data_IF_044217281377
#
_entry.id   IF_044217281377
#
_cell.length_a   1.000
_cell.length_b   1.000
_cell.length_c   1.000
_cell.angle_alpha   90.00
_cell.angle_beta   90.00
_cell.angle_gamma   90.00
#
_symmetry.space_group_name_H-M   'P 1'
#
loop_
_entity.id
_entity.type
_entity.pdbx_description
1 polymer ?
#
# COMPACT_ATOMS: atom_id res chain seq x y z
N UNK A 1 -17.63 -18.69 -38.12
CA UNK A 1 -18.15 -18.50 -36.35
C UNK A 1 -17.06 -18.47 -35.95
N UNK A 2 -17.21 -17.23 -35.20
CA UNK A 2 -15.67 -17.04 -34.27
C UNK A 2 -16.05 -17.07 -33.01
N UNK A 3 -15.77 -17.99 -32.65
CA UNK A 3 -15.39 -18.32 -30.86
C UNK A 3 -14.62 -17.69 -30.00
N UNK A 4 -14.89 -16.46 -29.93
CA UNK A 4 -14.48 -15.71 -29.15
C UNK A 4 -15.44 -14.45 -28.52
N UNK A 5 -16.13 -15.20 -27.62
CA UNK A 5 -16.59 -14.43 -26.29
C UNK A 5 -16.66 -15.36 -25.18
N UNK A 6 -15.91 -14.49 -24.52
CA UNK A 6 -15.63 -14.46 -23.37
C UNK A 6 -15.11 -15.50 -22.28
N UNK A 7 -13.52 -15.52 -23.11
CA UNK A 7 -12.41 -16.19 -22.07
C UNK A 7 -12.43 -15.07 -20.56
N UNK A 8 -12.70 -15.98 -19.60
CA UNK A 8 -12.21 -15.34 -18.55
C UNK A 8 -10.81 -14.97 -18.20
N UNK A 9 -10.10 -13.20 -18.17
CA UNK A 9 -8.98 -13.46 -18.43
C UNK A 9 -8.34 -13.36 -16.98
N UNK A 10 -7.50 -14.34 -16.17
CA UNK A 10 -6.72 -14.15 -15.31
C UNK A 10 -5.71 -13.56 -15.57
N UNK A 11 -5.11 -12.59 -14.43
CA UNK A 11 -3.72 -11.68 -14.64
C UNK A 11 -2.81 -12.23 -13.57
N UNK A 12 -1.53 -12.34 -13.72
CA UNK A 12 0.14 -12.64 -13.33
C UNK A 12 0.39 -11.54 -13.20
N UNK A 13 1.37 -11.84 -12.09
CA UNK A 13 2.49 -10.75 -12.00
C UNK A 13 4.10 -11.58 -11.40
N UNK A 14 5.18 -11.47 -12.32
CA UNK A 14 6.00 -12.32 -11.91
C UNK A 14 7.08 -11.03 -11.55
N UNK A 15 7.48 -10.99 -10.35
CA UNK A 15 8.17 -9.85 -9.51
C UNK A 15 9.70 -11.07 -9.78
N UNK A 16 11.10 -10.43 -10.18
CA UNK A 16 12.20 -11.11 -10.21
C UNK A 16 13.55 -9.76 -10.23
N UNK A 17 14.68 -10.33 -10.06
CA UNK A 17 15.86 -9.55 -10.13
C UNK A 17 15.58 -9.40 -12.07
N UNK A 18 16.06 -8.18 -12.67
CA UNK A 18 16.62 -8.68 -14.01
C UNK A 18 18.00 -9.39 -14.37
N UNK A 19 18.78 -8.90 -13.44
CA UNK A 19 20.13 -10.06 -13.37
C UNK A 19 20.25 -11.00 -13.17
N UNK A 20 19.01 -11.67 -12.66
CA UNK A 20 19.34 -13.53 -12.25
C UNK A 20 18.22 -13.38 -13.53
N UNK A 21 16.86 -13.24 -13.96
CA UNK A 21 16.67 -13.84 -15.45
C UNK A 21 17.78 -14.05 -16.43
N UNK A 22 18.67 -12.61 -16.45
CA UNK A 22 20.21 -12.83 -17.23
C UNK A 22 20.95 -14.23 -17.30
N UNK A 23 21.44 -14.36 -15.76
CA UNK A 23 22.01 -15.33 -15.74
C UNK A 23 21.95 -16.52 -15.34
N UNK A 24 20.67 -16.65 -15.42
CA UNK A 24 19.70 -17.90 -15.20
C UNK A 24 19.03 -18.56 -16.59
N UNK A 25 19.76 -17.84 -17.53
CA UNK A 25 19.14 -18.45 -19.04
C UNK A 25 17.83 -17.58 -19.62
N UNK A 26 17.22 -16.57 -18.84
CA UNK A 26 15.81 -16.17 -19.30
C UNK A 26 14.91 -17.02 -18.83
N UNK A 27 15.34 -17.56 -17.85
CA UNK A 27 14.10 -18.58 -16.66
C UNK A 27 13.26 -17.85 -16.67
N UNK A 28 12.57 -16.56 -16.33
CA UNK A 28 11.40 -15.66 -16.02
C UNK A 28 10.78 -15.89 -17.60
N UNK A 29 11.65 -15.49 -18.68
CA UNK A 29 10.74 -15.58 -19.95
C UNK A 29 10.25 -16.85 -20.24
N UNK A 30 10.89 -18.05 -19.88
CA UNK A 30 10.91 -19.41 -20.02
C UNK A 30 9.54 -19.59 -19.09
N UNK A 31 9.49 -19.69 -17.89
CA UNK A 31 8.40 -19.61 -17.22
C UNK A 31 6.89 -19.15 -17.04
N UNK A 32 7.19 -17.76 -17.90
CA UNK A 32 6.06 -17.13 -18.65
C UNK A 32 5.22 -17.66 -19.55
N UNK A 33 6.27 -18.19 -20.27
CA UNK A 33 5.58 -18.55 -21.51
C UNK A 33 4.86 -20.17 -21.51
N UNK A 34 5.71 -20.32 -20.70
CA UNK A 34 5.31 -22.14 -20.44
C UNK A 34 3.71 -22.05 -19.42
N UNK A 35 4.11 -20.85 -18.34
CA UNK A 35 2.60 -20.76 -17.68
C UNK A 35 1.23 -20.32 -18.64
N UNK A 36 1.39 -19.81 -19.28
CA UNK A 36 0.80 -18.50 -19.97
C UNK A 36 0.04 -19.99 -21.06
N UNK A 37 0.89 -20.42 -22.20
CA UNK A 37 0.38 -22.06 -22.63
C UNK A 37 -0.19 -22.94 -21.94
N UNK A 38 0.08 -23.57 -20.86
CA UNK A 38 -0.30 -24.48 -20.37
C UNK A 38 -1.56 -24.05 -19.51
N UNK A 39 -1.80 -22.90 -18.34
CA UNK A 39 -2.53 -22.73 -18.05
C UNK A 39 -3.73 -22.88 -19.14
N UNK A 40 -3.59 -21.84 -20.25
CA UNK A 40 -4.98 -21.68 -20.94
C UNK A 40 -5.62 -23.28 -21.31
N UNK A 41 -4.01 -24.23 -21.62
CA UNK A 41 -4.51 -25.56 -22.10
C UNK A 41 -5.19 -26.66 -20.94
N UNK A 42 -4.92 -26.00 -19.35
CA UNK A 42 -5.22 -27.18 -18.66
C UNK A 42 -7.20 -26.08 -18.52
N UNK A 43 -6.92 -25.13 -18.31
CA UNK A 43 -8.54 -24.40 -17.80
C UNK A 43 -9.06 -23.71 -18.90
N UNK A 44 -9.07 -23.62 -19.71
CA UNK A 44 -9.58 -23.13 -20.83
C UNK A 44 -9.99 -21.33 -20.42
N UNK A 45 -9.01 -21.01 -20.23
CA UNK A 45 -8.69 -19.79 -19.40
C UNK A 45 -7.71 -18.92 -19.79
N UNK A 46 -7.33 -17.71 -20.55
CA UNK A 46 -6.14 -16.79 -20.55
C UNK A 46 -5.53 -16.38 -19.12
N UNK A 47 -4.59 -16.86 -19.61
CA UNK A 47 -3.66 -16.49 -18.48
C UNK A 47 -2.18 -14.69 -19.17
N UNK A 48 -2.64 -13.56 -18.23
CA UNK A 48 -1.66 -12.72 -18.89
C UNK A 48 -0.64 -12.49 -18.09
N UNK A 49 0.78 -12.94 -18.11
CA UNK A 49 1.42 -12.58 -16.99
C UNK A 49 2.60 -11.13 -17.50
N UNK A 50 2.63 -10.65 -16.73
CA UNK A 50 3.04 -9.06 -16.81
C UNK A 50 4.64 -9.31 -15.58
N UNK A 51 6.31 -8.58 -16.48
CA UNK A 51 6.93 -9.33 -15.43
C UNK A 51 8.18 -7.66 -15.04
N UNK A 52 7.65 -6.43 -15.89
CA UNK A 52 8.44 -5.16 -16.33
C UNK A 52 7.62 -4.56 -15.68
N UNK A 53 8.15 -3.17 -14.79
CA UNK A 53 7.15 -1.79 -14.44
C UNK A 53 7.37 -0.79 -15.76
N UNK A 54 8.22 -1.54 -16.89
CA UNK A 54 8.35 -0.55 -18.70
C UNK A 54 7.25 -0.94 -19.38
N UNK A 55 6.70 -2.68 -19.49
CA UNK A 55 5.80 -3.04 -20.10
C UNK A 55 4.26 -2.40 -19.92
N UNK A 56 4.23 -1.61 -19.36
CA UNK A 56 2.64 -0.51 -18.83
C UNK A 56 2.91 0.33 -18.06
N UNK A 57 2.66 1.61 -17.67
CA UNK A 57 2.92 2.44 -16.87
C UNK A 57 2.48 2.28 -15.68
N UNK A 58 2.55 1.11 -15.23
CA UNK A 58 2.42 0.42 -13.77
C UNK A 58 3.27 0.36 -12.30
N UNK A 59 4.02 1.29 -12.35
CA UNK A 59 4.84 1.97 -11.52
C UNK A 59 4.02 2.83 -10.79
N UNK A 60 2.86 3.53 -11.00
CA UNK A 60 1.82 4.32 -10.08
C UNK A 60 0.14 3.53 -10.13
N UNK A 61 0.36 2.74 -11.85
CA UNK A 61 -1.02 2.39 -11.50
C UNK A 61 -0.76 1.05 -10.97
N UNK A 62 -0.12 -0.03 -10.58
CA UNK A 62 -0.29 -1.15 -10.58
C UNK A 62 -1.10 -1.12 -8.88
N UNK A 63 -0.74 -0.54 -7.98
CA UNK A 63 -1.09 -0.24 -6.77
C UNK A 63 -2.90 0.04 -6.75
N UNK A 64 -3.33 0.69 -7.67
CA UNK A 64 -4.86 0.76 -8.41
C UNK A 64 -5.05 -0.83 -8.67
N UNK A 65 -4.51 -1.05 -9.60
CA UNK A 65 -4.93 -2.17 -10.16
C UNK A 65 -5.05 -3.23 -9.37
N UNK A 66 -4.15 -3.90 -8.39
CA UNK A 66 -4.50 -4.52 -7.74
C UNK A 66 -5.50 -4.30 -6.90
N UNK A 67 -5.63 -3.44 -6.24
CA UNK A 67 -7.18 -2.92 -5.72
C UNK A 67 -8.31 -3.28 -6.55
N UNK A 68 -8.02 -3.14 -7.91
CA UNK A 68 -9.50 -3.22 -8.83
C UNK A 68 -9.14 -4.73 -9.55
N UNK A 69 -8.39 -5.49 -9.41
CA UNK A 69 -7.91 -6.72 -9.87
C UNK A 69 -7.95 -7.90 -9.05
N UNK A 70 -8.02 -7.80 -7.80
CA UNK A 70 -8.10 -9.03 -7.08
C UNK A 70 -9.53 -9.34 -7.12
N UNK A 71 -10.47 -8.60 -7.60
CA UNK A 71 -12.07 -9.48 -8.07
C UNK A 71 -11.75 -10.06 -9.37
N UNK A 72 -10.88 -9.87 -9.98
CA UNK A 72 -10.55 -10.68 -11.21
C UNK A 72 -9.66 -12.50 -10.93
N UNK A 73 -9.05 -12.28 -9.60
CA UNK A 73 -7.91 -13.29 -9.42
C UNK A 73 -6.61 -12.89 -10.02
N UNK A 74 -5.88 -11.73 -9.62
CA UNK A 74 -4.45 -11.43 -10.02
C UNK A 74 -3.39 -12.55 -8.67
N UNK A 75 -2.60 -13.01 -9.63
CA UNK A 75 -1.84 -14.00 -9.06
C UNK A 75 -0.62 -13.07 -8.74
N UNK A 76 0.59 -13.46 -7.63
CA UNK A 76 1.45 -13.05 -7.96
C UNK A 76 2.68 -13.91 -7.53
N UNK A 77 3.75 -14.11 -8.41
CA UNK A 77 4.97 -15.19 -8.38
C UNK A 77 6.13 -14.94 -8.20
N UNK A 78 6.80 -14.14 -6.93
CA UNK A 78 7.79 -13.81 -6.57
C UNK A 78 8.95 -14.85 -7.08
N UNK A 79 9.57 -14.83 -7.88
CA UNK A 79 10.89 -15.60 -8.32
C UNK A 79 11.96 -15.49 -7.54
N UNK A 80 12.16 -15.96 -6.18
CA UNK A 80 13.42 -15.80 -5.47
C UNK A 80 14.98 -16.22 -5.63
N UNK A 81 15.69 -15.41 -5.41
CA UNK A 81 17.04 -15.52 -5.53
C UNK A 81 17.57 -15.23 -3.66
N UNK A 82 18.64 -15.02 -3.51
CA UNK A 82 19.33 -14.12 -2.40
C UNK A 82 19.06 -12.85 -3.02
N UNK A 83 19.45 -12.58 -4.05
CA UNK A 83 19.62 -10.98 -4.81
C UNK A 83 18.18 -10.25 -4.64
N UNK A 84 17.00 -11.73 -4.46
CA UNK A 84 15.81 -10.84 -4.70
C UNK A 84 15.58 -10.33 -3.27
N UNK A 85 16.31 -10.15 -2.09
CA UNK A 85 16.18 -9.55 -1.20
C UNK A 85 17.00 -8.44 -1.11
N UNK A 86 17.55 -8.12 -2.29
CA UNK A 86 18.57 -7.26 -2.16
C UNK A 86 18.30 -6.04 -3.11
N UNK A 87 17.35 -6.15 -3.66
CA UNK A 87 16.32 -5.86 -4.73
C UNK A 87 15.59 -4.79 -3.68
N UNK A 88 15.40 -3.36 -3.80
CA UNK A 88 14.36 -2.19 -3.05
C UNK A 88 13.43 -2.83 -3.98
N UNK A 89 13.23 -2.90 -5.42
CA UNK A 89 11.84 -2.72 -5.79
C UNK A 89 11.14 -4.15 -5.94
N UNK A 90 11.65 -5.65 -5.52
CA UNK A 90 11.17 -6.80 -5.72
C UNK A 90 10.85 -7.22 -3.97
N UNK A 91 11.34 -6.34 -2.36
CA UNK A 91 10.90 -6.18 -1.37
C UNK A 91 9.55 -5.69 -1.14
N UNK A 92 9.82 -4.26 -1.95
CA UNK A 92 8.15 -3.59 -2.37
C UNK A 92 7.24 -4.03 -2.73
N UNK A 93 7.13 -4.73 -3.83
CA UNK A 93 6.34 -5.38 -4.33
C UNK A 93 6.13 -6.49 -3.75
N UNK A 94 6.55 -7.59 -3.03
CA UNK A 94 6.34 -8.51 -2.46
C UNK A 94 5.40 -7.87 -0.56
N UNK A 95 5.97 -7.05 -0.67
CA UNK A 95 5.26 -6.75 1.13
C UNK A 95 3.86 -5.73 0.72
N UNK A 96 4.17 -5.28 -0.83
CA UNK A 96 2.58 -4.49 -0.60
C UNK A 96 1.65 -5.41 -1.73
N UNK A 97 1.97 -6.54 -2.19
CA UNK A 97 1.21 -7.55 -2.55
C UNK A 97 0.57 -9.06 -1.43
N UNK A 98 1.33 -9.18 -0.37
CA UNK A 98 1.31 -9.61 0.49
C UNK A 98 0.11 -9.20 1.43
N UNK A 99 0.45 -7.72 1.97
CA UNK A 99 -0.50 -6.90 3.04
C UNK A 99 -2.03 -6.80 1.98
N UNK A 100 -2.10 -6.42 0.90
CA UNK A 100 -3.50 -6.64 0.17
C UNK A 100 -3.84 -7.80 0.30
N UNK A 101 -3.69 -8.99 -0.07
CA UNK A 101 -3.63 -10.50 0.19
C UNK A 101 -4.22 -11.01 1.20
N UNK A 102 -3.32 -9.98 2.61
CA UNK A 102 -3.81 -10.63 3.72
C UNK A 102 -5.01 -10.11 4.02
N UNK A 103 -5.04 -8.47 3.83
CA UNK A 103 -6.49 -7.63 4.01
C UNK A 103 -7.93 -8.75 3.48
N UNK A 104 -7.85 -9.26 2.26
CA UNK A 104 -8.30 -10.01 1.38
C UNK A 104 -8.70 -11.52 1.96
N UNK A 105 -8.17 -11.77 2.71
CA UNK A 105 -8.03 -13.23 3.38
C UNK A 105 -7.37 -14.03 1.89
N UNK A 106 -6.81 -13.81 1.01
CA UNK A 106 -6.40 -14.56 -0.22
C UNK A 106 -4.59 -14.43 -1.05
N UNK A 107 -4.11 -14.80 0.25
CA UNK A 107 -2.80 -15.15 0.27
C UNK A 107 -2.29 -16.08 -0.36
N UNK A 108 -3.16 -16.85 -0.60
CA UNK A 108 -2.97 -18.13 -1.42
C UNK A 108 -2.55 -17.74 -2.70
N UNK A 109 -3.04 -16.75 -3.27
CA UNK A 109 -2.30 -16.03 -4.95
C UNK A 109 -1.51 -16.09 -4.80
N UNK A 110 -0.81 -15.77 -3.81
CA UNK A 110 0.98 -15.59 -3.60
C UNK A 110 1.67 -16.86 -4.15
N UNK A 111 2.14 -17.37 -5.38
CA UNK A 111 2.80 -18.54 -5.30
C UNK A 111 4.83 -18.28 -5.20
N UNK A 112 5.08 -18.00 -4.49
CA UNK A 112 6.90 -17.93 -4.24
C UNK A 112 7.44 -19.26 -5.29
N UNK A 113 8.40 -18.87 -5.98
CA UNK A 113 9.24 -20.34 -6.44
C UNK A 113 11.04 -19.32 -5.78
N UNK A 114 11.37 -20.60 -5.31
CA UNK A 114 12.69 -20.33 -5.25
C UNK A 114 13.54 -20.66 -6.31
N UNK A 115 14.15 -19.92 -6.88
CA UNK A 115 15.20 -20.41 -8.06
C UNK A 115 16.33 -20.66 -7.24
N UNK A 116 17.00 -20.57 -6.30
CA UNK A 116 18.23 -20.93 -5.96
C UNK A 116 18.32 -20.27 -4.62
N UNK A 117 19.04 -20.67 -3.48
CA UNK A 117 19.61 -20.64 -1.85
C UNK A 117 18.01 -20.72 -1.05
N UNK A 118 17.46 -22.22 -1.04
CA UNK A 118 15.93 -21.97 -0.81
C UNK A 118 16.33 -22.54 0.86
N UNK A 119 17.64 -23.02 1.26
CA UNK A 119 18.31 -23.47 2.39
C UNK A 119 18.33 -21.86 3.19
N UNK A 120 18.75 -21.10 2.79
CA UNK A 120 18.69 -19.57 3.56
C UNK A 120 17.42 -18.95 3.85
N UNK A 121 16.15 -19.85 3.42
CA UNK A 121 14.65 -18.76 3.98
C UNK A 121 14.32 -19.39 4.98
N UNK A 122 14.45 -18.79 6.12
CA UNK A 122 13.64 -19.42 7.15
C UNK A 122 12.96 -18.52 7.89
N UNK A 123 12.43 -18.79 9.44
CA UNK A 123 11.90 -18.26 9.71
C UNK A 123 12.22 -17.54 10.75
N UNK A 124 13.18 -17.43 11.11
CA UNK A 124 13.97 -16.81 12.08
C UNK A 124 15.06 -15.63 11.47
N UNK A 125 15.04 -15.81 10.04
CA UNK A 125 15.74 -14.46 9.74
C UNK A 125 15.67 -13.04 9.48
N UNK A 126 15.96 -12.24 10.16
CA UNK A 126 15.89 -10.81 10.82
C UNK A 126 14.90 -10.23 9.77
N UNK A 127 15.08 -10.35 8.40
CA UNK A 127 14.02 -9.86 7.20
C UNK A 127 12.56 -10.24 7.23
N UNK A 128 12.00 -9.31 7.54
CA UNK A 128 10.35 -9.90 7.01
C UNK A 128 9.88 -10.00 5.68
N UNK A 129 10.66 -9.77 5.17
CA UNK A 129 10.16 -10.46 3.17
C UNK A 129 10.61 -11.65 3.32
N UNK A 130 11.91 -12.43 4.23
CA UNK A 130 12.27 -13.58 4.13
C UNK A 130 11.29 -14.33 5.03
N UNK A 131 10.49 -13.99 6.02
CA UNK A 131 9.52 -14.35 6.68
C UNK A 131 8.25 -14.87 6.19
N UNK A 132 8.20 -13.93 5.41
CA UNK A 132 7.15 -13.89 4.39
C UNK A 132 7.09 -14.80 3.43
N UNK A 133 7.84 -14.81 2.67
CA UNK A 133 8.14 -16.20 2.11
C UNK A 133 8.45 -17.81 2.65
N UNK A 134 8.73 -17.73 3.66
CA UNK A 134 8.94 -19.61 4.60
C UNK A 134 7.41 -19.45 5.03
N UNK A 135 6.53 -18.43 5.62
CA UNK A 135 5.10 -18.51 6.06
C UNK A 135 3.87 -18.79 4.38
N UNK A 136 4.38 -18.42 3.35
CA UNK A 136 3.62 -18.67 1.86
C UNK A 136 3.89 -19.77 1.30
N UNK A 137 4.81 -20.97 1.97
CA UNK A 137 4.97 -22.22 1.55
C UNK A 137 5.26 -22.57 0.29
N UNK A 138 6.37 -21.75 0.06
CA UNK A 138 7.66 -21.65 -1.38
C UNK A 138 7.73 -22.78 -1.95
N UNK A 139 7.60 -22.96 -3.40
CA UNK A 139 8.04 -23.63 -4.15
C UNK A 139 9.90 -23.57 -4.20
N UNK A 140 10.21 -24.79 -3.95
CA UNK A 140 12.01 -24.77 -4.52
C UNK A 140 11.88 -25.60 -5.70
N UNK A 141 12.33 -24.78 -6.93
CA UNK A 141 12.33 -24.97 -8.01
C UNK A 141 14.06 -25.53 -8.89
N UNK A 142 14.90 -25.09 -7.88
CA UNK A 142 16.39 -25.28 -8.31
C UNK A 142 16.76 -26.87 -9.06
N UNK A 143 16.17 -27.60 -8.60
CA UNK A 143 16.52 -29.15 -9.19
C UNK A 143 16.37 -29.15 -10.53
N UNK A 144 14.25 -28.69 -10.48
CA UNK A 144 13.78 -28.94 -11.69
C UNK A 144 14.30 -27.70 -12.70
N UNK A 145 15.24 -26.38 -12.56
CA UNK A 145 16.07 -25.75 -13.15
C UNK A 145 17.58 -26.52 -13.80
N UNK A 146 17.81 -26.84 -12.90
CA UNK A 146 19.31 -27.68 -13.25
C UNK A 146 19.22 -29.10 -14.29
N UNK A 147 18.24 -29.52 -13.69
CA UNK A 147 17.67 -30.80 -14.99
C UNK A 147 17.70 -30.32 -16.82
N UNK A 148 17.29 -28.83 -16.19
CA UNK A 148 17.06 -28.02 -17.90
C UNK A 148 15.62 -27.92 -18.19
N UNK A 149 15.46 -27.31 -19.47
CA UNK A 149 14.42 -26.56 -19.71
C UNK A 149 13.28 -27.59 -19.74
N UNK A 150 13.80 -28.41 -21.38
CA UNK A 150 13.25 -29.66 -21.95
C UNK A 150 13.12 -31.03 -21.02
N UNK A 151 13.45 -30.96 -19.92
CA UNK A 151 13.91 -32.18 -18.96
C UNK A 151 12.23 -32.56 -18.51
N UNK A 152 11.60 -33.63 -18.47
CA UNK A 152 10.30 -34.23 -17.84
C UNK A 152 10.44 -33.54 -16.50
N UNK A 153 11.46 -33.10 -15.76
CA UNK A 153 11.18 -32.49 -14.19
C UNK A 153 10.84 -31.63 -14.24
N UNK A 154 11.03 -30.02 -15.05
CA UNK A 154 10.57 -29.16 -15.74
C UNK A 154 9.19 -28.91 -16.36
N UNK A 155 9.02 -29.61 -16.88
CA UNK A 155 7.53 -30.25 -17.52
C UNK A 155 6.50 -30.42 -16.60
N UNK A 156 7.42 -31.34 -15.41
CA UNK A 156 6.25 -31.88 -14.18
C UNK A 156 6.07 -30.63 -13.32
N UNK A 157 6.92 -29.93 -12.84
CA UNK A 157 7.08 -28.47 -12.22
C UNK A 157 6.13 -27.40 -12.90
N UNK A 158 6.19 -26.99 -14.03
CA UNK A 158 5.40 -26.11 -14.68
C UNK A 158 3.67 -26.87 -14.54
N UNK A 159 3.50 -27.80 -14.98
CA UNK A 159 2.10 -28.42 -14.79
C UNK A 159 1.66 -28.58 -12.97
N UNK A 160 2.67 -28.71 -12.14
CA UNK A 160 1.97 -28.70 -10.70
C UNK A 160 1.90 -27.01 -10.34
N UNK A 161 2.88 -25.55 -10.80
CA UNK A 161 2.51 -24.63 -10.99
C UNK A 161 1.25 -24.16 -11.75
N UNK A 162 0.80 -24.98 -12.82
CA UNK A 162 -0.81 -24.30 -13.22
C UNK A 162 -1.69 -25.36 -12.29
N UNK A 163 -1.54 -26.14 -11.74
CA UNK A 163 -2.47 -26.71 -10.63
C UNK A 163 -2.68 -25.98 -9.49
N UNK A 164 -1.42 -25.64 -9.54
CA UNK A 164 -1.28 -24.23 -7.74
C UNK A 164 -1.86 -23.13 -8.43
N UNK A 165 -2.00 -22.71 -9.47
CA UNK A 165 -2.63 -21.60 -10.21
C UNK A 165 -4.42 -21.75 -9.99
N UNK A 166 -4.72 -23.04 -10.48
CA UNK A 166 -6.04 -23.08 -10.78
C UNK A 166 -6.65 -23.57 -9.39
N UNK A 167 -5.60 -24.08 -8.40
CA UNK A 167 -6.67 -24.59 -7.29
C UNK A 167 -6.31 -22.75 -5.79
N UNK A 168 -5.76 -22.41 -6.61
CA UNK A 168 -5.14 -20.65 -5.75
C UNK A 168 -6.73 -20.13 -6.20
N UNK A 169 -7.16 -19.87 -7.60
CA UNK A 169 -7.94 -19.45 -8.46
C UNK A 169 -9.50 -19.62 -8.17
N UNK A 170 -9.74 -21.23 -7.99
CA UNK A 170 -10.97 -21.95 -7.18
C UNK A 170 -11.09 -21.63 -5.95
N UNK A 171 -10.06 -21.62 -4.86
CA UNK A 171 -10.16 -20.72 -3.41
C UNK A 171 -10.69 -19.42 -3.41
N UNK A 172 -9.87 -18.87 -4.23
CA UNK A 172 -9.97 -17.19 -4.16
C UNK A 172 -11.61 -17.15 -4.64
N UNK A 173 -12.17 -17.96 -5.49
CA UNK A 173 -13.40 -17.42 -6.09
C UNK A 173 -14.28 -17.98 -5.13
N UNK A 174 -14.01 -19.27 -4.66
CA UNK A 174 -14.95 -19.44 -3.29
C UNK A 174 -14.98 -18.56 -2.35
N UNK A 175 -13.70 -18.53 -1.47
CA UNK A 175 -14.03 -17.06 -0.79
C UNK A 175 -14.73 -16.40 -1.25
N UNK A 176 -14.76 -15.34 -2.06
CA UNK A 176 -14.91 -14.00 -2.60
C UNK A 176 -16.81 -14.38 -2.71
N UNK A 177 -16.90 -15.60 -3.12
CA UNK A 177 -18.73 -16.06 -3.31
C UNK A 177 -19.51 -16.42 -1.80
N UNK A 178 -18.25 -16.87 -0.99
CA UNK A 178 -18.74 -17.12 0.20
C UNK A 178 -19.15 -15.74 0.77
N UNK A 179 -18.25 -14.77 0.84
CA UNK A 179 -18.37 -13.39 1.19
C UNK A 179 -19.46 -12.91 0.66
N UNK A 180 -19.63 -12.62 -0.88
CA UNK A 180 -20.84 -12.18 -1.11
C UNK A 180 -22.22 -12.61 -0.84
N UNK A 181 -22.13 -13.93 -0.17
CA UNK A 181 -23.18 -14.58 0.21
C UNK A 181 -23.49 -14.74 1.46
N UNK A 182 -22.23 -14.44 1.98
CA UNK A 182 -22.65 -14.02 3.48
C UNK A 182 -22.94 -12.44 3.39
N UNK A 183 -22.61 -11.44 3.33
CA UNK A 183 -23.13 -10.64 2.96
C UNK A 183 -24.84 -10.83 2.20
N UNK A 184 -25.55 -11.66 1.53
CA UNK A 184 -26.72 -11.66 0.99
C UNK A 184 -27.31 -12.27 1.99
N UNK A 185 -26.57 -13.17 3.21
CA UNK A 185 -27.47 -14.01 4.11
C UNK A 185 -27.70 -13.06 5.01
N UNK A 186 -27.00 -12.02 5.22
CA UNK A 186 -27.06 -11.09 6.35
C UNK A 186 -28.57 -10.12 5.92
N UNK A 187 -28.72 -9.49 4.12
CA UNK A 187 -29.68 -9.11 3.84
C UNK A 187 -30.94 -9.95 4.06
N UNK A 188 -30.81 -11.02 4.02
CA UNK A 188 -32.05 -11.85 4.19
C UNK A 188 -32.62 -12.46 5.27
N UNK A 189 -31.79 -12.44 6.65
CA UNK A 189 -31.88 -12.21 8.19
C UNK A 189 -32.37 -10.98 8.45
N UNK A 190 -32.12 -9.77 8.03
CA UNK A 190 -33.34 -8.49 7.89
C UNK A 190 -34.57 -8.23 7.39
N UNK A 191 -34.42 -9.07 6.85
CA UNK A 191 -35.91 -9.11 6.18
C UNK A 191 -37.17 -9.25 7.17
N UNK A 192 -36.97 -10.22 8.68
CA UNK A 192 -38.05 -9.92 9.52
C UNK A 192 -38.43 -8.95 10.78
N UNK A 193 -37.22 -7.95 10.98
CA UNK A 193 -37.39 -7.03 12.01
C UNK A 193 -36.38 -5.64 11.68
N UNK A 194 -37.15 -4.25 11.77
CA UNK A 194 -37.01 -3.12 11.83
C UNK A 194 -35.51 -3.24 11.08
N UNK A 195 -35.23 -2.52 10.07
CA UNK A 195 -34.16 -2.20 9.38
C UNK A 195 -33.04 -1.44 10.37
N UNK A 196 -31.49 -1.99 10.21
CA UNK A 196 -30.90 -1.68 10.64
C UNK A 196 -29.90 -0.69 9.19
N UNK A 197 -29.36 0.53 9.21
CA UNK A 197 -29.26 0.99 7.83
C UNK A 197 -27.85 0.52 7.93
N UNK A 198 -27.30 -0.07 7.28
CA UNK A 198 -25.62 -0.58 6.87
C UNK A 198 -25.11 -0.74 4.99
N UNK A 199 -25.06 0.13 4.54
CA UNK A 199 -24.25 0.14 3.11
C UNK A 199 -22.60 -0.74 3.33
N UNK A 200 -22.46 -1.59 2.79
CA UNK A 200 -21.09 -1.91 3.40
C UNK A 200 -19.87 -1.54 3.21
N UNK A 201 -19.93 -0.52 2.45
CA UNK A 201 -18.33 0.06 1.29
C UNK A 201 -18.50 1.66 1.73
N UNK A 202 -19.70 2.46 1.36
CA UNK A 202 -20.24 3.44 1.82
C UNK A 202 -19.73 3.76 3.39
N UNK A 203 -19.99 2.88 4.62
CA UNK A 203 -20.54 2.93 5.91
C UNK A 203 -18.35 2.93 6.32
N UNK A 204 -17.43 2.03 5.46
CA UNK A 204 -16.10 1.85 5.90
C UNK A 204 -15.52 3.29 5.61
N UNK A 205 -15.92 4.22 4.42
CA UNK A 205 -15.37 4.97 4.01
C UNK A 205 -16.27 6.21 4.57
N UNK A 206 -17.10 6.38 5.27
CA UNK A 206 -18.01 7.22 5.98
C UNK A 206 -16.74 6.72 7.73
N UNK A 207 -17.02 6.04 8.31
CA UNK A 207 -16.34 5.47 9.50
C UNK A 207 -14.19 6.27 8.65
N UNK A 208 -14.29 6.17 8.20
CA UNK A 208 -12.58 6.73 7.65
C UNK A 208 -12.46 8.28 7.85
N UNK A 209 -13.38 8.64 6.82
CA UNK A 209 -13.63 10.29 6.87
C UNK A 209 -14.12 10.80 8.01
N UNK A 210 -14.97 10.11 9.18
CA UNK A 210 -14.88 10.66 10.72
C UNK A 210 -13.43 10.45 11.44
N UNK A 211 -12.82 9.46 11.12
CA UNK A 211 -11.62 9.42 11.76
C UNK A 211 -10.13 10.12 11.00
N UNK A 212 -10.33 10.48 10.36
CA UNK A 212 -9.74 11.43 9.41
C UNK A 212 -10.28 12.85 10.01
N UNK A 213 -11.12 13.31 10.11
CA UNK A 213 -11.94 14.51 10.53
C UNK A 213 -11.47 14.87 11.87
N UNK A 214 -11.50 13.87 13.03
CA UNK A 214 -10.64 13.72 13.98
C UNK A 214 -9.95 14.18 14.23
N UNK A 215 -8.13 13.51 13.41
CA UNK A 215 -7.38 13.63 13.20
C UNK A 215 -7.04 14.77 12.67
N UNK A 216 -7.68 15.32 11.60
CA UNK A 216 -7.82 17.11 11.20
C UNK A 216 -6.91 18.10 12.35
N UNK A 217 -8.45 17.91 13.46
CA UNK A 217 -8.63 18.24 14.10
C UNK A 217 -7.57 18.07 15.42
N UNK A 218 -7.44 17.13 15.53
CA UNK A 218 -6.54 16.76 16.92
C UNK A 218 -5.16 17.36 15.98
N UNK A 219 -4.64 16.61 14.56
CA UNK A 219 -3.13 17.58 14.54
C UNK A 219 -3.38 19.57 14.17
N UNK A 220 -4.29 20.06 14.27
CA UNK A 220 -4.28 21.25 14.27
C UNK A 220 -3.87 22.15 15.74
N UNK A 221 -4.66 21.13 16.78
CA UNK A 221 -4.47 21.45 18.36
C UNK A 221 -3.16 20.88 18.73
N UNK A 222 -2.63 19.85 18.12
CA UNK A 222 -0.73 19.44 18.40
C UNK A 222 0.04 20.39 17.64
N UNK A 223 -0.08 20.67 16.44
CA UNK A 223 0.74 22.09 15.85
C UNK A 223 0.26 23.53 16.29
N UNK A 224 -0.94 23.88 17.45
CA UNK A 224 -1.23 25.30 17.55
C UNK A 224 -0.18 24.78 19.46
N UNK A 225 -0.79 23.75 19.71
CA UNK A 225 0.37 23.48 21.21
C UNK A 225 2.03 23.64 21.01
N UNK A 226 2.55 23.19 19.88
CA UNK A 226 4.05 22.92 19.36
C UNK A 226 4.03 24.33 18.90
N UNK A 227 3.72 25.31 18.55
CA UNK A 227 3.74 26.38 18.04
C UNK A 227 3.86 27.45 19.37
N UNK A 228 3.22 27.11 20.31
CA UNK A 228 3.01 27.94 21.32
C UNK A 228 4.29 27.65 22.76
N UNK A 229 4.17 26.46 22.42
CA UNK A 229 5.89 25.58 23.10
C UNK A 229 6.93 26.19 22.85
N UNK A 230 7.17 26.52 21.27
CA UNK A 230 8.42 26.67 20.70
C UNK A 230 8.48 28.32 21.15
N UNK A 231 6.93 29.57 20.82
CA UNK A 231 7.01 30.83 21.07
C UNK A 231 7.91 31.07 22.21
N UNK A 232 7.00 30.40 23.72
CA UNK A 232 7.62 30.77 24.86
C UNK A 232 8.89 29.75 25.35
N UNK A 233 9.28 28.95 24.45
CA UNK A 233 11.06 28.21 24.98
C UNK A 233 11.80 29.24 24.56
N UNK A 234 11.57 30.22 23.29
CA UNK A 234 12.69 30.70 22.76
C UNK A 234 12.50 32.59 22.80
N UNK A 235 11.31 32.64 23.62
CA UNK A 235 11.23 34.13 23.78
C UNK A 235 12.18 34.69 25.05
N UNK A 236 12.43 35.86 23.88
CA UNK A 236 13.53 36.95 25.40
C UNK A 236 14.76 37.64 24.30
N UNK A 237 15.73 38.39 24.75
CA UNK A 237 16.74 38.17 23.81
C UNK A 237 17.85 37.59 24.42
N UNK A 238 18.55 36.92 23.26
CA UNK A 238 19.53 36.00 23.35
C UNK A 238 20.89 36.90 23.72
N UNK A 239 20.80 37.78 23.16
CA UNK A 239 22.46 38.26 22.38
C UNK A 239 22.33 39.39 23.72
N UNK A 240 21.58 39.80 24.72
CA UNK A 240 21.82 40.04 25.90
C UNK A 240 22.64 39.10 27.37
N UNK A 241 22.40 37.32 26.75
CA UNK A 241 22.80 36.50 27.38
C UNK A 241 24.49 35.90 27.27
N UNK A 242 24.91 36.13 28.24
CA UNK A 242 26.55 35.32 28.36
C UNK A 242 26.09 33.70 27.73
N UNK A 243 27.50 33.43 26.64
CA UNK A 243 27.35 32.17 26.31
C UNK A 243 26.59 31.09 27.03
N UNK A 244 27.39 30.83 28.25
CA UNK A 244 27.15 29.94 28.95
C UNK A 244 25.20 29.73 29.27
N UNK A 245 24.54 30.97 29.73
CA UNK A 245 23.51 31.70 29.68
C UNK A 245 22.49 30.85 28.63
N UNK A 246 22.83 31.23 27.34
CA UNK A 246 22.39 30.64 25.94
C UNK A 246 22.66 29.49 25.61
N UNK A 247 23.47 28.86 26.44
CA UNK A 247 23.61 27.41 26.16
C UNK A 247 22.39 26.51 26.84
N UNK A 248 22.17 27.07 28.09
CA UNK A 248 21.55 27.11 29.24
C UNK A 248 19.99 26.72 29.13
N UNK A 249 19.86 28.17 28.73
CA UNK A 249 18.22 28.23 28.23
C UNK A 249 17.68 27.42 26.58
N UNK A 250 18.78 27.18 25.79
CA UNK A 250 18.32 26.37 24.71
C UNK A 250 18.66 24.84 25.34
N UNK A 251 18.65 24.25 26.09
CA UNK A 251 18.85 23.06 26.86
C UNK A 251 17.16 22.89 27.43
N UNK A 252 17.05 24.09 28.16
CA UNK A 252 15.25 23.76 28.96
C UNK A 252 14.57 23.93 27.69
N UNK A 253 15.10 25.16 26.76
CA UNK A 253 13.80 25.06 25.75
C UNK A 253 13.50 23.70 24.82
N UNK A 254 14.76 23.07 24.09
CA UNK A 254 14.79 21.95 24.02
C UNK A 254 13.56 20.91 24.99
N UNK A 255 13.68 20.77 26.46
CA UNK A 255 12.90 20.26 27.13
C UNK A 255 11.65 20.51 27.35
N UNK A 256 11.27 21.76 27.28
CA UNK A 256 9.84 22.03 26.80
C UNK A 256 9.01 22.01 25.67
N UNK A 257 10.21 22.17 24.15
CA UNK A 257 9.24 21.69 23.01
C UNK A 257 9.11 20.12 23.12
N UNK A 258 10.26 19.44 23.23
CA UNK A 258 10.32 17.74 23.01
C UNK A 258 8.58 16.84 23.05
N UNK A 259 7.86 17.67 24.03
CA UNK A 259 7.18 16.59 24.18
C UNK A 259 5.79 16.94 23.50
N UNK A 260 5.60 17.85 22.87
CA UNK A 260 4.92 18.61 21.73
C UNK A 260 5.35 18.62 20.32
N UNK A 261 6.44 18.53 20.33
CA UNK A 261 7.09 18.24 18.92
C UNK A 261 7.03 16.63 18.37
N UNK A 262 7.07 15.58 19.60
CA UNK A 262 6.46 14.17 19.71
C UNK A 262 5.52 14.16 19.50
N UNK A 263 4.25 15.00 20.29
CA UNK A 263 2.93 14.82 20.32
C UNK A 263 2.29 15.14 18.72
N UNK A 264 3.04 15.96 17.93
CA UNK A 264 2.66 16.59 16.56
C UNK A 264 3.04 15.46 15.59
N UNK A 265 4.11 15.07 16.05
CA UNK A 265 4.69 13.72 15.02
C UNK A 265 3.74 13.07 14.49
N UNK A 266 3.45 12.38 16.13
CA UNK A 266 2.41 10.78 16.61
C UNK A 266 1.05 10.98 15.69
N UNK A 267 0.82 12.01 16.26
CA UNK A 267 -0.59 12.39 15.31
C UNK A 267 -0.47 13.04 14.06
N UNK A 268 -0.09 13.41 13.16
CA UNK A 268 0.34 13.96 12.06
C UNK A 268 0.78 12.92 11.02
N UNK A 269 1.38 11.78 12.03
CA UNK A 269 1.67 10.66 11.02
C UNK A 269 0.73 9.82 11.25
N UNK A 270 -0.40 9.50 11.97
CA UNK A 270 -1.45 9.23 11.49
C UNK A 270 -2.45 9.60 10.81
N UNK A 271 -2.55 10.75 10.82
CA UNK A 271 -3.24 11.94 10.23
C UNK A 271 -2.94 11.24 8.60
N UNK A 272 -1.56 11.33 8.15
CA UNK A 272 -0.98 11.15 6.65
C UNK A 272 -0.99 10.08 6.47
N UNK A 273 -1.12 8.36 7.05
CA UNK A 273 -1.39 7.41 6.88
C UNK A 273 -2.98 7.35 6.36
N UNK A 274 -3.71 7.83 7.62
CA UNK A 274 -5.33 7.54 7.14
C UNK A 274 -5.84 7.93 5.63
N UNK A 275 -5.06 9.52 5.77
CA UNK A 275 -5.80 10.19 4.43
C UNK A 275 -4.88 9.62 3.02
N UNK A 276 -3.87 9.38 3.42
CA UNK A 276 -2.85 8.33 2.49
C UNK A 276 -3.88 7.00 1.72
N UNK A 277 -4.65 6.25 2.78
CA UNK A 277 -5.02 4.98 2.72
C UNK A 277 -6.40 5.36 2.32
N UNK A 278 -7.10 6.58 2.72
CA UNK A 278 -8.31 6.80 2.44
C UNK A 278 -8.21 6.86 0.73
N UNK A 279 -7.25 8.28 -0.12
CA UNK A 279 -7.28 8.70 -1.52
C UNK A 279 -7.49 7.31 -2.14
N UNK A 280 -6.54 6.35 -1.84
CA UNK A 280 -6.62 4.76 -2.46
C UNK A 280 -8.23 3.83 -2.68
N UNK A 281 -8.55 3.90 -1.43
CA UNK A 281 -9.91 3.41 -1.35
C UNK A 281 -10.84 4.26 -2.03
N UNK A 282 -10.94 5.47 -2.20
CA UNK A 282 -11.75 6.73 -2.57
C UNK A 282 -11.57 6.68 -4.02
N UNK A 283 -10.36 6.80 -4.72
CA UNK A 283 -10.44 6.49 -6.21
C UNK A 283 -10.65 5.36 -6.97
N UNK A 284 -10.58 4.35 -6.02
CA UNK A 284 -11.06 3.02 -6.69
C UNK A 284 -12.80 2.80 -6.47
N UNK A 285 -13.08 3.20 -5.72
CA UNK A 285 -15.05 3.35 -5.53
C UNK A 285 -14.98 4.35 -7.14
N UNK A 286 -14.69 5.78 -7.19
CA UNK A 286 -14.80 6.68 -8.21
C UNK A 286 -14.74 6.12 -9.19
N UNK A 287 -13.27 5.55 -9.69
CA UNK A 287 -13.06 4.78 -10.92
C UNK A 287 -14.21 3.67 -11.11
N UNK A 288 -14.64 2.87 -10.22
CA UNK A 288 -15.29 1.56 -10.50
C UNK A 288 -16.83 2.20 -10.50
N UNK A 289 -17.41 2.71 -9.52
CA UNK A 289 -18.75 3.53 -9.58
C UNK A 289 -18.63 4.19 -11.27
N UNK A 290 -18.28 5.05 -11.98
CA UNK A 290 -17.96 5.41 -12.92
C UNK A 290 -17.87 4.31 -14.38
N UNK A 291 -17.52 3.15 -13.89
CA UNK A 291 -17.80 2.16 -15.30
C UNK A 291 -19.59 1.35 -15.31
N UNK A 292 -20.04 1.86 -14.12
CA UNK A 292 -21.48 1.20 -13.74
C UNK A 292 -22.31 2.40 -14.53
N UNK A 293 -23.05 1.68 -15.79
CA UNK A 293 -23.77 3.21 -16.51
C UNK A 293 -25.36 3.40 -15.67
N UNK A 294 -25.30 3.82 -14.58
CA UNK A 294 -26.73 3.68 -13.79
C UNK A 294 -27.36 4.92 -13.32
N UNK A 295 -28.20 5.34 -13.56
CA UNK A 295 -28.33 6.74 -12.34
C UNK A 295 -28.28 6.44 -10.98
N UNK A 296 -28.45 5.65 -10.12
CA UNK A 296 -28.84 5.87 -8.49
C UNK A 296 -27.21 5.30 -8.36
N UNK A 297 -26.11 4.62 -9.62
CA UNK A 297 -25.06 5.13 -8.92
C UNK A 297 -24.37 6.16 -9.32
N UNK A 298 -24.72 7.36 -9.96
CA UNK A 298 -24.08 8.75 -10.57
C UNK A 298 -24.58 9.69 -9.16
N UNK A 299 -26.17 9.29 -8.79
CA UNK A 299 -26.64 10.28 -7.65
C UNK A 299 -25.68 9.80 -6.32
N UNK A 300 -25.73 8.29 -5.96
CA UNK A 300 -24.90 8.22 -4.92
C UNK A 300 -23.18 8.48 -4.85
N UNK A 301 -22.65 8.44 -6.17
CA UNK A 301 -21.33 8.99 -6.44
C UNK A 301 -21.26 10.44 -6.15
N UNK A 302 -22.30 11.12 -6.67
CA UNK A 302 -22.56 12.82 -6.38
C UNK A 302 -22.53 13.34 -4.83
N UNK A 303 -23.51 12.23 -3.93
CA UNK A 303 -23.14 12.63 -2.97
C UNK A 303 -21.99 12.42 -2.06
N UNK A 304 -21.35 11.34 -2.07
CA UNK A 304 -19.98 10.91 -1.84
C UNK A 304 -19.61 12.58 -2.16
N UNK A 305 -19.29 12.44 -3.36
CA UNK A 305 -17.55 13.53 -3.94
C UNK A 305 -18.48 15.13 -3.47
N UNK A 306 -19.30 15.41 -3.60
CA UNK A 306 -19.63 16.81 -3.18
C UNK A 306 -19.05 17.91 -1.99
N UNK A 307 -19.48 17.07 -1.17
CA UNK A 307 -18.47 17.93 0.33
C UNK A 307 -17.00 17.64 -0.13
N UNK A 308 -16.35 16.86 -0.75
CA UNK A 308 -14.67 16.66 -1.13
C UNK A 308 -14.81 18.22 -2.34
N UNK A 309 -15.32 18.21 -3.45
CA UNK A 309 -15.41 19.65 -4.18
C UNK A 309 -15.53 20.49 -3.04
N UNK A 310 -16.21 20.47 -2.10
CA UNK A 310 -16.18 21.97 -1.68
C UNK A 310 -15.15 22.16 -0.71
N UNK A 311 -14.23 21.28 -0.35
CA UNK A 311 -12.73 21.99 0.28
C UNK A 311 -12.05 23.13 -0.16
N UNK A 312 -11.69 23.83 0.78
CA UNK A 312 -11.19 24.97 0.81
C UNK A 312 -9.78 25.30 -0.01
N UNK A 313 -9.63 25.76 -0.80
CA UNK A 313 -8.29 25.99 -1.32
C UNK A 313 -7.20 26.03 0.06
N UNK A 314 -6.02 25.12 -0.17
CA UNK A 314 -5.46 25.18 0.94
C UNK A 314 -4.16 25.71 0.63
N UNK A 315 -3.70 26.23 -0.38
CA UNK A 315 -2.66 26.81 -0.56
C UNK A 315 -1.78 27.61 0.14
N UNK A 316 -2.39 28.44 0.62
CA UNK A 316 -2.30 29.41 1.44
C UNK A 316 -1.68 28.57 2.72
N UNK A 317 -2.25 27.53 3.39
CA UNK A 317 -2.06 26.57 4.33
C UNK A 317 -0.86 25.77 4.21
N UNK A 318 -0.69 25.53 3.38
CA UNK A 318 0.44 24.73 3.04
C UNK A 318 1.80 25.76 2.78
N UNK A 319 1.29 26.37 2.04
CA UNK A 319 2.78 27.56 2.16
C UNK A 319 3.05 28.08 3.40
N UNK A 320 2.08 28.82 4.53
CA UNK A 320 2.38 28.54 6.12
C UNK A 320 3.03 27.76 6.50
N UNK A 321 2.52 26.29 6.43
CA UNK A 321 3.14 25.07 6.78
C UNK A 321 4.94 24.72 6.30
N UNK A 322 5.46 25.29 4.96
CA UNK A 322 7.09 25.14 4.61
C UNK A 322 7.42 26.14 5.29
N UNK A 323 6.56 27.47 5.59
CA UNK A 323 7.70 28.62 6.22
C UNK A 323 7.91 28.15 7.52
N UNK A 324 7.18 27.58 8.25
CA UNK A 324 7.57 27.22 9.53
C UNK A 324 8.72 25.79 9.55
N UNK A 325 9.01 24.87 8.48
CA UNK A 325 9.61 24.28 8.63
C UNK A 325 10.69 24.91 8.11
N UNK A 326 10.98 25.71 7.13
CA UNK A 326 12.13 26.64 6.83
C UNK A 326 12.39 27.37 8.36
N UNK A 327 11.61 28.01 8.92
CA UNK A 327 12.21 28.53 10.47
C UNK A 327 12.39 27.99 11.66
N UNK A 328 12.05 26.56 11.51
CA UNK A 328 12.63 25.50 12.55
C UNK A 328 13.69 24.41 12.10
N UNK A 329 13.88 24.11 10.73
CA UNK A 329 14.83 23.96 10.38
C UNK A 329 16.11 24.81 10.18
N UNK A 330 16.25 26.11 10.18
CA UNK A 330 17.09 27.27 10.64
C UNK A 330 17.51 27.17 12.16
N UNK A 331 16.33 27.32 12.88
CA UNK A 331 16.44 27.08 14.61
C UNK A 331 17.45 26.32 14.71
N UNK A 332 17.27 24.63 14.55
CA UNK A 332 17.82 23.58 14.53
C UNK A 332 19.59 23.02 14.02
N UNK A 333 19.47 24.30 13.41
CA UNK A 333 21.65 24.47 13.08
C UNK A 333 21.92 25.12 14.22
N UNK A 334 21.14 25.97 15.24
CA UNK A 334 22.21 26.25 15.84
C UNK A 334 22.82 25.96 17.16
N UNK A 335 22.01 24.47 17.69
CA UNK A 335 22.40 23.95 19.15
C UNK A 335 21.84 22.52 18.53
N UNK A 336 22.48 21.54 19.36
CA UNK A 336 22.83 20.37 19.30
C UNK A 336 21.43 19.67 20.34
N UNK A 337 20.81 19.71 20.90
CA UNK A 337 20.00 19.77 21.73
C UNK A 337 18.31 20.18 21.43
N UNK A 338 18.48 21.43 20.86
CA UNK A 338 17.45 21.91 20.04
C UNK A 338 17.21 21.27 18.86
N UNK A 339 18.25 21.15 18.33
CA UNK A 339 17.70 20.24 16.53
C UNK A 339 16.91 19.06 17.32
N UNK A 340 17.76 17.63 18.57
CA UNK A 340 16.68 16.56 18.37
C UNK A 340 15.38 17.20 19.23
N UNK A 341 15.09 18.22 19.66
CA UNK A 341 14.00 18.32 20.48
C UNK A 341 12.70 18.56 19.24
N UNK A 342 13.80 19.55 18.25
CA UNK A 342 12.68 20.19 16.77
C UNK A 342 12.58 18.87 16.15
N UNK A 343 13.18 17.99 15.85
CA UNK A 343 12.81 16.94 14.59
C UNK A 343 11.79 16.05 14.64
N UNK A 344 11.20 15.83 15.46
CA UNK A 344 10.06 15.28 15.25
C UNK A 344 8.80 15.91 15.00
N UNK A 345 8.75 17.35 15.25
CA UNK A 345 7.85 18.27 14.78
C UNK A 345 8.25 18.66 13.19
N UNK A 346 9.40 18.79 12.88
CA UNK A 346 9.43 18.65 11.39
C UNK A 346 8.84 17.76 10.66
N UNK A 347 9.30 16.88 11.02
CA UNK A 347 8.26 15.36 10.74
C UNK A 347 7.12 15.49 10.93
N UNK A 348 6.27 15.77 11.42
CA UNK A 348 5.30 15.91 12.16
C UNK A 348 4.29 17.33 10.77
N UNK A 349 5.22 17.71 10.93
CA UNK A 349 4.38 19.20 10.00
C UNK A 349 4.66 18.72 8.65
N UNK A 350 6.22 18.31 8.38
CA UNK A 350 6.14 17.73 6.35
C UNK A 350 4.63 16.47 7.27
N UNK A 351 4.86 15.49 7.42
CA UNK A 351 3.29 14.40 7.31
C UNK A 351 2.12 15.37 7.32
N UNK A 352 1.89 16.84 8.08
CA UNK A 352 0.87 17.20 7.67
C UNK A 352 0.16 17.59 6.71
N UNK A 353 1.48 18.44 5.81
CA UNK A 353 1.35 18.91 5.15
C UNK A 353 0.94 17.78 3.60
N UNK A 354 1.24 16.58 3.56
CA UNK A 354 1.15 15.61 2.78
C UNK A 354 0.12 15.10 2.93
N UNK A 355 -0.74 14.61 4.08
CA UNK A 355 -1.82 14.78 4.15
C UNK A 355 -3.10 15.70 3.76
N UNK A 356 -2.48 16.66 4.13
CA UNK A 356 -3.61 17.79 3.16
C UNK A 356 -3.29 17.90 1.94
N UNK A 357 -2.17 18.10 1.27
CA UNK A 357 -2.36 17.36 -0.15
C UNK A 357 -2.66 16.46 -0.88
N UNK A 358 -2.94 15.26 -0.09
CA UNK A 358 -3.85 14.46 -0.50
C UNK A 358 -5.05 14.56 -0.70
N UNK A 359 -5.49 15.41 0.66
CA UNK A 359 -6.74 15.66 0.44
C UNK A 359 -7.40 16.74 -0.43
N UNK A 360 -6.58 17.55 -0.50
CA UNK A 360 -6.70 18.60 -1.60
C UNK A 360 -6.98 18.10 -3.22
N UNK A 361 -6.07 17.03 -3.41
CA UNK A 361 -6.06 16.55 -4.57
C UNK A 361 -7.78 15.90 -5.21
N UNK A 362 -8.61 15.79 -4.05
CA UNK A 362 -9.89 15.04 -3.95
C UNK A 362 -11.01 15.94 -4.81
N UNK A 363 -10.63 17.25 -4.71
CA UNK A 363 -11.31 18.33 -5.71
C UNK A 363 -11.23 17.97 -6.80
N UNK A 364 -10.77 17.07 -7.51
CA UNK A 364 -10.63 16.70 -8.75
C UNK A 364 -10.95 15.37 -9.38
N UNK A 365 -11.85 14.75 -8.39
CA UNK A 365 -12.43 13.16 -8.32
C UNK A 365 -13.87 13.21 -9.56
#
# INVERSE_FOLDING_TARGET
MSIDQFSIESQCFISYTRADNDQFHQVVDRLKSDLEGRFAAATGRSLKIFLDRESIGWGEDWRAKIRGSIESATFFIPIVTMRYFLSEPCREELLAFYENAKQLGVTELILPAILTGASKISAEDPREEVQIIEKLNFRNIENEWLEGYDSPAWKKMIHRMVADLESAMVRSEAAMAEREQSAANRLESEEAGELPEEEPDLFVLNETFERITKLTTESGAALNDFAAASSRALEGDMAALSPAQQQARMVKAAGEIKGYASKLSDVATRFEKETVGADAQLRAFVQEARTINHDLVREALGNLLDPLKSIDDMSETLDTIDSIVGVLQFASLANISLRKAVQPGIKGVKSLRNALQTAQSWKKL
#
